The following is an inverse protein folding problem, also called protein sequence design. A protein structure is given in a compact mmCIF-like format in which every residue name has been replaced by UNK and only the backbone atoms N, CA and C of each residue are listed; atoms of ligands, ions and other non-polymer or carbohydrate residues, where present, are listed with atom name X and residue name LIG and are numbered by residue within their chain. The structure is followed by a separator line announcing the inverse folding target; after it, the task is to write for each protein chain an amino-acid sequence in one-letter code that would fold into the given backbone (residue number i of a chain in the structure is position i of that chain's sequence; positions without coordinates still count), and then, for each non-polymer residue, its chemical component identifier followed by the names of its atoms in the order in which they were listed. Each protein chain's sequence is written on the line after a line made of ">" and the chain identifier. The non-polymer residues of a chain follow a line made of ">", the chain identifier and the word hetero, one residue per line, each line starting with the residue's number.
data_IF_140893988815
#
_entry.id   IF_140893988815
#
_cell.length_a   1.000
_cell.length_b   1.000
_cell.length_c   1.000
_cell.angle_alpha   90.00
_cell.angle_beta   90.00
_cell.angle_gamma   90.00
#
_symmetry.space_group_name_H-M   'P 1'
#
loop_
_entity.id
_entity.type
_entity.pdbx_description
1 polymer ?
#
# COMPACT_ATOMS: atom_id res chain seq x y z
N UNK A 1 26.01 -0.06 19.66
CA UNK A 1 25.56 0.86 20.61
C UNK A 1 24.50 2.00 19.40
N UNK A 2 24.77 1.95 18.09
CA UNK A 2 24.19 2.64 16.96
C UNK A 2 23.19 2.09 16.90
N UNK A 3 22.94 0.52 17.13
CA UNK A 3 21.57 -0.44 16.58
C UNK A 3 20.79 -0.26 17.74
N UNK A 4 20.98 0.06 18.87
CA UNK A 4 19.23 0.04 20.12
C UNK A 4 18.65 1.45 19.42
N UNK A 5 19.39 2.47 19.88
CA UNK A 5 18.42 3.55 20.13
C UNK A 5 17.67 3.98 18.42
N UNK A 6 17.75 2.90 17.73
CA UNK A 6 16.83 2.55 16.28
C UNK A 6 16.01 1.41 16.75
N UNK A 7 15.98 0.97 17.71
CA UNK A 7 15.41 -0.48 17.75
C UNK A 7 13.73 -0.17 17.59
N UNK A 8 13.21 0.99 18.53
CA UNK A 8 11.97 0.82 18.85
C UNK A 8 11.30 1.94 17.42
N UNK A 9 12.37 3.04 16.92
CA UNK A 9 11.94 3.25 15.54
C UNK A 9 11.82 2.17 14.53
N UNK A 10 12.53 1.29 14.58
CA UNK A 10 12.17 -0.26 13.56
C UNK A 10 10.71 -0.91 14.01
N UNK A 11 10.51 -1.07 15.41
CA UNK A 11 9.28 -2.11 15.87
C UNK A 11 7.86 -1.02 15.03
N UNK A 12 8.18 0.49 15.64
CA UNK A 12 7.02 1.37 14.96
C UNK A 12 6.36 1.10 13.40
N UNK A 13 7.83 1.22 12.69
CA UNK A 13 8.26 1.18 11.33
C UNK A 13 7.57 -0.16 10.89
N UNK A 14 7.63 -1.53 11.70
CA UNK A 14 7.36 -2.56 11.40
C UNK A 14 5.94 -2.53 11.48
N UNK A 15 5.48 -2.26 12.58
CA UNK A 15 3.73 -2.11 12.66
C UNK A 15 3.29 -1.21 11.67
N UNK A 16 3.67 -0.33 10.93
CA UNK A 16 3.43 0.40 9.77
C UNK A 16 2.85 1.90 10.45
N UNK A 17 3.16 2.22 11.57
CA UNK A 17 3.61 3.79 12.31
C UNK A 17 4.64 4.51 11.78
N UNK A 18 4.55 5.44 12.08
CA UNK A 18 5.53 6.77 11.85
C UNK A 18 7.01 6.41 13.30
N UNK A 19 7.71 6.79 12.84
CA UNK A 19 8.82 7.58 14.12
C UNK A 19 9.37 8.70 14.24
N UNK A 20 9.77 9.25 15.56
CA UNK A 20 10.11 10.46 15.74
C UNK A 20 11.87 10.66 16.11
N UNK A 21 12.46 10.97 15.72
CA UNK A 21 13.68 11.07 16.94
C UNK A 21 14.36 12.50 16.86
N UNK A 22 14.10 12.88 17.95
CA UNK A 22 14.70 13.95 18.45
C UNK A 22 15.96 14.25 19.38
N UNK A 23 17.03 15.41 18.33
CA UNK A 23 17.98 15.27 18.90
C UNK A 23 18.40 17.42 19.33
N UNK A 24 18.75 17.46 20.21
CA UNK A 24 19.47 18.82 20.48
C UNK A 24 20.96 18.75 20.40
N UNK A 25 21.43 19.39 19.42
CA UNK A 25 23.17 19.62 19.12
C UNK A 25 23.36 21.16 19.36
N UNK A 26 24.32 21.81 20.20
CA UNK A 26 24.53 23.19 20.63
C UNK A 26 23.17 24.12 20.63
N UNK A 27 22.70 23.22 21.70
CA UNK A 27 21.28 24.34 21.78
C UNK A 27 20.05 24.48 20.72
N UNK A 28 20.48 23.79 19.19
CA UNK A 28 19.88 23.70 18.19
C UNK A 28 18.72 22.14 18.18
N UNK A 29 17.29 22.23 18.25
CA UNK A 29 16.76 21.13 18.28
C UNK A 29 16.58 20.32 16.56
N UNK A 30 16.77 19.32 16.55
CA UNK A 30 16.61 18.23 15.15
C UNK A 30 15.43 17.11 15.19
N UNK A 31 14.58 17.12 14.66
CA UNK A 31 13.89 16.45 14.54
C UNK A 31 13.87 15.51 12.85
N UNK A 32 13.82 14.27 13.13
CA UNK A 32 14.24 13.15 12.15
C UNK A 32 12.47 12.47 12.05
N UNK A 33 11.69 12.53 11.23
CA UNK A 33 10.70 11.32 10.97
C UNK A 33 11.09 10.31 10.40
N UNK A 34 10.53 8.89 10.59
CA UNK A 34 10.74 7.99 9.72
C UNK A 34 9.23 7.44 9.88
N UNK A 35 8.99 7.31 8.57
CA UNK A 35 7.51 6.12 7.68
C UNK A 35 8.00 5.32 7.09
N UNK A 36 7.45 4.34 7.33
CA UNK A 36 7.25 3.21 6.59
C UNK A 36 7.19 2.56 5.44
N UNK A 37 7.60 1.76 4.76
CA UNK A 37 7.37 2.12 3.24
C UNK A 37 6.02 2.37 2.66
N UNK A 38 5.95 3.01 1.64
CA UNK A 38 4.02 3.72 1.66
C UNK A 38 3.71 2.90 0.82
N UNK A 39 2.34 2.02 1.19
CA UNK A 39 2.13 0.44 0.34
C UNK A 39 0.86 1.57 -0.84
N UNK A 40 1.04 0.55 -1.61
CA UNK A 40 0.05 1.00 -2.90
C UNK A 40 -0.29 -0.26 -3.48
N UNK A 41 -1.61 -0.18 -3.15
CA UNK A 41 -3.33 -1.55 -3.42
C UNK A 41 -3.57 -1.01 -4.93
N UNK A 42 -3.36 -1.90 -5.42
CA UNK A 42 -3.71 -1.86 -7.10
C UNK A 42 -5.17 -3.04 -6.65
N UNK A 43 -6.61 -2.53 -7.33
CA UNK A 43 -7.66 -3.51 -7.12
C UNK A 43 -8.05 -3.83 -8.63
N UNK A 44 -7.53 -5.00 -9.29
CA UNK A 44 -7.63 -5.39 -10.25
C UNK A 44 -6.00 -5.47 -10.47
N UNK A 45 -6.22 -6.63 -11.81
CA UNK A 45 -5.15 -7.48 -11.87
C UNK A 45 -4.83 -7.32 -13.87
N UNK A 46 -5.49 -5.96 -14.11
CA UNK A 46 -5.77 -5.91 -15.52
C UNK A 46 -4.54 -5.41 -16.39
N UNK A 47 -4.49 -5.32 -17.35
CA UNK A 47 -3.50 -4.94 -18.34
C UNK A 47 -3.02 -3.70 -17.89
N UNK A 48 -3.33 -2.67 -17.49
CA UNK A 48 -3.25 -1.53 -17.06
C UNK A 48 -2.36 -1.47 -15.35
N UNK A 49 -2.63 -2.79 -14.83
CA UNK A 49 -2.52 -3.07 -13.92
C UNK A 49 -0.46 -3.03 -14.06
N UNK A 50 0.08 -3.79 -14.90
CA UNK A 50 1.46 -4.28 -15.07
C UNK A 50 2.40 -2.93 -14.89
N UNK A 51 2.43 -2.09 -16.07
CA UNK A 51 3.17 -0.80 -15.73
C UNK A 51 3.08 0.11 -14.61
N UNK A 52 1.66 -0.15 -13.98
CA UNK A 52 1.48 0.63 -13.17
C UNK A 52 2.05 0.36 -11.35
N UNK A 53 2.60 -1.00 -11.72
CA UNK A 53 2.94 -1.66 -10.77
C UNK A 53 4.88 -1.55 -10.77
N UNK A 54 4.62 -1.59 -12.02
CA UNK A 54 6.50 -1.77 -12.07
C UNK A 54 7.11 -0.20 -11.87
N UNK A 55 5.88 0.73 -12.64
CA UNK A 55 6.53 2.57 -12.43
C UNK A 55 6.48 2.56 -10.41
N UNK A 56 5.14 2.64 -9.99
CA UNK A 56 5.29 2.43 -8.60
C UNK A 56 6.19 1.52 -8.06
N UNK A 57 7.26 0.38 -8.02
CA UNK A 57 7.69 -0.44 -7.61
C UNK A 57 9.33 0.60 -7.35
N UNK A 58 9.47 0.97 -8.97
CA UNK A 58 10.51 2.00 -9.05
C UNK A 58 10.59 3.54 -8.08
N UNK A 59 9.33 3.69 -7.70
CA UNK A 59 9.13 5.03 -6.48
C UNK A 59 9.22 4.48 -5.24
N UNK A 60 9.38 3.25 -4.90
CA UNK A 60 9.59 2.98 -3.47
C UNK A 60 8.24 2.61 -2.73
N UNK A 61 7.21 2.33 -3.80
CA UNK A 61 6.14 1.77 -2.60
C UNK A 61 6.12 0.33 -2.74
N UNK A 62 5.40 0.14 -1.82
CA UNK A 62 5.17 -1.56 -1.79
C UNK A 62 3.76 -1.65 -2.25
N UNK A 63 3.81 -2.49 -3.15
CA UNK A 63 2.98 -2.28 -4.22
C UNK A 63 2.12 -4.32 -4.09
N UNK A 64 1.16 -3.85 -3.73
CA UNK A 64 0.02 -5.58 -3.51
C UNK A 64 -1.01 -5.48 -4.70
N UNK A 65 -0.91 -6.50 -5.30
CA UNK A 65 -1.92 -6.72 -6.55
C UNK A 65 -2.70 -7.41 -6.13
N UNK A 66 -4.41 -6.93 -6.29
CA UNK A 66 -5.28 -7.72 -5.74
C UNK A 66 -6.04 -7.94 -7.21
N UNK A 67 -6.61 -9.63 -7.58
CA UNK A 67 -7.84 -9.71 -8.85
C UNK A 67 -8.12 -11.33 -8.22
N UNK A 68 -9.31 -11.27 -8.49
CA UNK A 68 -10.80 -12.17 -8.22
C UNK A 68 -9.97 -13.88 -8.78
N UNK A 69 -9.32 -13.20 -10.13
CA UNK A 69 -9.17 -14.29 -11.31
C UNK A 69 -7.32 -14.91 -10.54
N UNK A 70 -7.33 -16.23 -11.00
CA UNK A 70 -5.97 -16.64 -10.84
C UNK A 70 -4.64 -16.05 -11.61
N UNK A 71 -5.14 -16.30 -12.98
CA UNK A 71 -4.40 -15.63 -13.89
C UNK A 71 -3.85 -14.48 -13.59
N UNK A 72 -5.03 -13.28 -13.10
CA UNK A 72 -4.73 -11.76 -13.36
C UNK A 72 -3.79 -11.37 -11.78
N UNK A 73 -3.99 -12.76 -10.50
CA UNK A 73 -3.30 -12.16 -9.49
C UNK A 73 -1.81 -12.84 -9.64
N UNK A 74 -1.92 -13.97 -10.69
CA UNK A 74 -0.25 -14.37 -10.23
C UNK A 74 1.07 -13.89 -10.49
N UNK A 75 1.99 -13.88 -8.96
CA UNK A 75 2.98 -13.59 -9.13
C UNK A 75 3.96 -13.06 -10.28
N UNK A 76 4.22 -14.21 -11.37
CA UNK A 76 4.49 -14.16 -12.49
C UNK A 76 4.11 -12.90 -13.38
N UNK A 77 3.32 -12.44 -13.42
CA UNK A 77 3.18 -11.25 -13.81
C UNK A 77 3.08 -9.79 -13.35
N UNK A 78 3.77 -10.10 -12.25
CA UNK A 78 3.73 -8.72 -11.15
C UNK A 78 5.24 -9.05 -10.44
N UNK A 79 6.49 -9.39 -11.10
CA UNK A 79 7.82 -9.46 -10.85
C UNK A 79 8.23 -8.08 -9.63
N UNK A 80 7.43 -7.24 -10.26
CA UNK A 80 8.18 -6.36 -9.15
C UNK A 80 6.97 -5.94 -7.85
N UNK A 81 6.16 -6.46 -8.04
CA UNK A 81 4.97 -6.47 -6.76
C UNK A 81 5.63 -7.32 -5.72
N UNK A 82 5.74 -6.66 -4.34
CA UNK A 82 5.68 -6.93 -2.83
C UNK A 82 4.67 -8.30 -2.67
N UNK A 83 3.35 -8.53 -3.12
CA UNK A 83 2.72 -8.94 -2.97
C UNK A 83 1.35 -9.05 -4.10
N UNK A 84 0.88 -10.28 -4.59
CA UNK A 84 -0.01 -10.47 -5.14
C UNK A 84 -1.20 -11.34 -4.22
N UNK A 85 -2.25 -11.27 -4.26
CA UNK A 85 -3.78 -11.40 -3.65
C UNK A 85 -4.65 -12.41 -4.68
N UNK A 86 -4.70 -13.68 -4.67
CA UNK A 86 -5.82 -14.02 -5.47
C UNK A 86 -7.20 -14.50 -4.27
N UNK A 87 -8.00 -13.30 -4.35
CA UNK A 87 -9.16 -13.66 -3.74
C UNK A 87 -10.06 -12.36 -4.16
N UNK A 88 -11.22 -12.57 -3.57
CA UNK A 88 -12.74 -11.55 -3.46
C UNK A 88 -12.29 -10.50 -3.32
N UNK A 89 -12.26 -9.08 -4.26
CA UNK A 89 -11.90 -7.56 -3.78
C UNK A 89 -12.53 -7.39 -2.38
N UNK A 90 -13.97 -7.55 -1.52
CA UNK A 90 -14.20 -7.50 -0.29
C UNK A 90 -13.27 -7.69 0.47
N UNK A 91 -13.04 -9.61 0.20
CA UNK A 91 -12.09 -9.97 1.52
C UNK A 91 -11.26 -9.77 1.29
N UNK A 92 -10.33 -9.63 0.49
CA UNK A 92 -8.70 -9.45 0.44
C UNK A 92 -8.67 -7.38 1.35
N UNK A 93 -9.43 -6.37 1.14
CA UNK A 93 -9.61 -5.42 1.35
C UNK A 93 -9.85 -5.35 2.84
N UNK A 94 -10.39 -5.97 3.51
CA UNK A 94 -10.72 -6.63 4.74
C UNK A 94 -9.62 -7.03 5.48
N UNK A 95 -9.25 -7.97 4.66
CA UNK A 95 -7.99 -8.73 5.48
C UNK A 95 -6.53 -8.09 5.59
N UNK A 96 -6.62 -6.67 4.53
CA UNK A 96 -5.17 -5.74 4.33
C UNK A 96 -5.65 -4.57 5.31
N UNK A 97 -6.66 -4.66 5.87
CA UNK A 97 -6.58 -3.68 6.53
C UNK A 97 -6.19 -2.50 6.31
N UNK A 98 -6.46 -1.70 5.62
CA UNK A 98 -6.38 -0.36 4.76
C UNK A 98 -6.03 0.60 6.15
N UNK A 99 -4.96 1.27 6.11
CA UNK A 99 -4.69 2.61 6.73
C UNK A 99 -4.82 3.90 6.08
N UNK A 100 -4.91 4.58 7.18
CA UNK A 100 -4.52 6.31 5.95
C UNK A 100 -3.49 6.41 5.23
N UNK A 101 -2.47 6.10 5.84
CA UNK A 101 -1.25 6.02 4.93
C UNK A 101 -1.12 5.72 3.39
N UNK A 102 -2.49 4.78 3.14
CA UNK A 102 -1.98 3.37 2.07
C UNK A 102 -2.64 4.21 1.39
N UNK A 103 -2.12 3.76 -0.27
CA UNK A 103 -2.82 4.33 -2.04
C UNK A 103 -3.20 3.30 -2.46
N UNK A 104 -4.48 4.18 -3.12
CA UNK A 104 -5.26 3.09 -3.79
C UNK A 104 -5.59 3.25 -4.64
N UNK A 105 -5.65 2.22 -5.99
CA UNK A 105 -6.66 2.35 -7.23
C UNK A 105 -7.54 1.58 -7.62
N UNK A 106 -8.49 1.74 -7.77
CA UNK A 106 -9.19 0.84 -8.48
C UNK A 106 -9.17 0.89 -10.03
N UNK A 107 -9.10 -0.19 -10.53
CA UNK A 107 -8.89 -0.36 -11.83
C UNK A 107 -9.19 -1.69 -12.44
N UNK A 108 -10.43 -2.45 -12.31
CA UNK A 108 -10.93 -3.78 -12.16
C UNK A 108 -11.42 -3.62 -13.28
N UNK A 109 -11.81 -4.97 -13.76
CA UNK A 109 -12.57 -5.42 -14.78
C UNK A 109 -13.89 -4.68 -15.30
N UNK A 110 -14.17 -4.34 -14.58
CA UNK A 110 -15.72 -3.13 -14.51
C UNK A 110 -16.62 -2.54 -13.49
N UNK A 111 -17.53 -1.79 -13.57
CA UNK A 111 -18.21 -0.99 -12.68
C UNK A 111 -18.77 -1.56 -11.31
N UNK A 112 -19.37 -3.14 -12.03
CA UNK A 112 -19.88 -3.66 -10.88
C UNK A 112 -18.52 -4.25 -9.45
N UNK A 113 -17.13 -4.29 -9.88
CA UNK A 113 -16.65 -4.58 -8.92
C UNK A 113 -16.11 -2.88 -8.48
N UNK A 114 -15.67 -2.39 -9.54
CA UNK A 114 -15.44 -0.90 -8.81
C UNK A 114 -15.98 -0.86 -7.82
N UNK A 115 -17.68 -0.65 -8.11
CA UNK A 115 -18.56 -0.38 -6.70
C UNK A 115 -18.50 -1.32 -5.45
N UNK A 116 -17.83 -2.75 -5.44
CA UNK A 116 -17.62 -3.59 -4.32
C UNK A 116 -16.65 -3.12 -3.62
N UNK A 117 -15.36 -2.66 -4.65
CA UNK A 117 -14.22 -2.08 -3.83
C UNK A 117 -14.70 -1.21 -2.98
N UNK A 118 -15.20 0.17 -3.75
CA UNK A 118 -15.43 1.49 -3.43
C UNK A 118 -16.37 1.33 -2.03
N UNK A 119 -17.57 0.15 -1.97
CA UNK A 119 -18.49 0.13 -0.68
C UNK A 119 -17.53 -0.49 0.27
N UNK A 120 -16.54 -1.52 0.03
CA UNK A 120 -15.30 -1.88 0.80
C UNK A 120 -14.51 -1.20 1.30
N UNK A 121 -13.72 0.30 0.95
CA UNK A 121 -13.18 0.89 1.27
C UNK A 121 -13.77 1.88 2.04
N UNK A 122 -15.07 2.74 1.47
CA UNK A 122 -16.02 3.30 2.33
C UNK A 122 -15.89 3.01 3.75
N UNK A 123 -16.10 1.59 4.00
CA UNK A 123 -16.89 0.89 5.59
C UNK A 123 -15.40 1.12 6.54
N UNK A 124 -14.07 0.99 6.22
CA UNK A 124 -13.02 1.05 6.62
C UNK A 124 -12.03 2.87 7.12
N UNK A 125 -11.10 2.96 7.41
CA UNK A 125 -10.40 3.91 7.40
C UNK A 125 -10.17 4.20 5.48
N UNK A 126 -9.92 6.13 5.39
CA UNK A 126 -10.03 6.53 4.41
C UNK A 126 -8.14 6.44 3.60
N UNK A 127 -8.11 6.06 2.56
CA UNK A 127 -6.76 5.75 2.57
C UNK A 127 -6.37 7.16 1.76
N UNK A 128 -5.15 7.93 1.64
CA UNK A 128 -4.38 9.35 1.63
C UNK A 128 -4.54 9.33 0.24
N UNK A 129 -5.13 8.61 -0.80
CA UNK A 129 -5.30 8.79 -1.81
C UNK A 129 -6.00 7.38 -2.33
N UNK A 130 -7.51 7.69 -3.17
CA UNK A 130 -8.52 7.02 -3.24
C UNK A 130 -8.58 6.91 -4.78
N UNK A 131 -8.07 6.71 -6.11
CA UNK A 131 -8.04 6.84 -7.24
C UNK A 131 -9.11 5.63 -8.66
N UNK A 132 -9.53 5.83 -8.51
CA UNK A 132 -10.59 5.13 -9.91
C UNK A 132 -10.56 5.13 -10.97
N UNK A 133 -9.81 4.26 -12.05
CA UNK A 133 -10.10 4.51 -13.72
C UNK A 133 -11.39 4.66 -13.70
N UNK A 134 -11.53 5.47 -14.90
CA UNK A 134 -13.33 5.91 -15.39
C UNK A 134 -13.01 6.49 -16.35
N UNK A 135 -13.94 6.58 -17.54
CA UNK A 135 -13.96 7.53 -18.35
C UNK A 135 -15.02 8.69 -18.82
#
# INVERSE_FOLDING_TARGET
>A
MIQEAFRPILEELEAGRSAVLHRTVDGVEYTRLFRPRERLILLGGGHIAQPLCRMAAMLDFDVTVVDDRPDFAAASRFPEAAHTVCDAFAAAIAALKLRESDYVCVITRGHRWDADCLRQIFSGAMPSYLGMIGS
#
